data_IF_281104647836
#
_entry.id   IF_281104647836
#
_cell.length_a   1.000
_cell.length_b   1.000
_cell.length_c   1.000
_cell.angle_alpha   90.00
_cell.angle_beta   90.00
_cell.angle_gamma   90.00
#
_symmetry.space_group_name_H-M   'P 1'
#
loop_
_entity.id
_entity.type
_entity.pdbx_description
1 polymer ?
#
# COMPACT_ATOMS: atom_id res chain seq x y z
N UNK A 1 15.04 -10.07 2.31
CA UNK A 1 13.37 -10.34 2.62
C UNK A 1 12.93 -10.53 1.37
N UNK A 2 12.11 -10.96 1.25
CA UNK A 2 10.75 -11.32 0.19
C UNK A 2 9.44 -10.44 0.07
N UNK A 3 9.64 -9.37 -0.68
CA UNK A 3 8.84 -8.38 -0.68
C UNK A 3 7.69 -8.22 -1.28
N UNK A 4 6.41 -8.33 -1.28
CA UNK A 4 5.09 -8.14 -1.96
C UNK A 4 4.51 -6.55 -2.32
N UNK A 5 4.47 -6.09 -3.20
CA UNK A 5 3.68 -4.83 -3.56
C UNK A 5 3.16 -4.68 -4.34
N UNK A 6 2.03 -4.05 -3.98
CA UNK A 6 1.04 -3.63 -5.10
C UNK A 6 0.88 -2.50 -5.84
N UNK A 7 0.68 -2.26 -7.19
CA UNK A 7 0.65 -1.28 -7.70
C UNK A 7 2.41 -1.29 -8.26
N UNK A 8 2.78 -1.60 -8.21
CA UNK A 8 4.38 -1.26 -8.46
C UNK A 8 4.84 -1.13 -9.93
N UNK A 9 4.31 -0.87 -11.32
CA UNK A 9 4.93 -0.26 -12.20
C UNK A 9 4.95 1.38 -12.86
N UNK A 10 4.85 2.28 -11.72
CA UNK A 10 4.85 3.70 -11.43
C UNK A 10 4.98 4.20 -10.07
N UNK A 11 5.15 5.64 -9.82
CA UNK A 11 4.86 6.25 -8.87
C UNK A 11 5.81 5.43 -7.88
N UNK A 12 5.28 5.39 -6.43
CA UNK A 12 5.76 4.93 -5.24
C UNK A 12 6.10 4.02 -5.44
N UNK A 13 4.93 3.30 -6.14
CA UNK A 13 4.88 1.68 -5.95
C UNK A 13 6.38 1.21 -6.97
N UNK A 14 6.85 1.52 -8.13
CA UNK A 14 8.24 1.04 -8.75
C UNK A 14 9.21 2.09 -8.21
N UNK A 15 8.97 2.81 -7.06
CA UNK A 15 10.23 3.20 -7.11
C UNK A 15 10.40 2.65 -5.21
N UNK A 16 9.57 1.59 -4.52
CA UNK A 16 9.69 0.66 -3.53
C UNK A 16 10.22 -0.59 -4.04
N UNK A 17 9.61 -1.06 -5.61
CA UNK A 17 10.27 -2.02 -6.07
C UNK A 17 11.66 -1.67 -6.48
N UNK A 18 12.36 -0.91 -7.12
CA UNK A 18 13.31 -0.52 -7.34
C UNK A 18 14.65 -0.43 -5.81
N UNK A 19 14.02 0.50 -4.98
CA UNK A 19 14.90 0.73 -3.59
C UNK A 19 14.87 -0.83 -2.63
N UNK A 20 14.29 -1.86 -2.99
CA UNK A 20 14.35 -3.04 -2.57
C UNK A 20 14.80 -3.88 -3.20
N UNK A 21 15.21 -3.79 -4.72
CA UNK A 21 15.76 -4.52 -5.75
C UNK A 21 16.94 -4.31 -5.37
N UNK A 22 17.66 -3.09 -5.33
CA UNK A 22 18.76 -3.04 -5.36
C UNK A 22 19.70 -3.21 -3.88
N UNK A 23 18.79 -2.65 -2.98
CA UNK A 23 19.49 -3.70 -2.04
C UNK A 23 19.36 -4.80 -1.58
N UNK A 24 19.47 -6.13 -2.33
CA UNK A 24 19.37 -7.40 -2.73
C UNK A 24 18.33 -8.06 -2.01
N UNK A 25 16.99 -7.83 -2.15
CA UNK A 25 15.81 -8.01 -1.82
C UNK A 25 15.29 -8.57 -3.41
N UNK A 26 14.41 -10.15 -2.89
CA UNK A 26 13.48 -10.64 -3.72
C UNK A 26 11.89 -9.54 -3.94
N UNK A 27 11.51 -9.13 -4.99
CA UNK A 27 10.48 -8.51 -5.14
C UNK A 27 9.16 -8.96 -5.62
N UNK A 28 8.24 -9.17 -5.77
CA UNK A 28 6.82 -9.59 -6.21
C UNK A 28 5.97 -8.31 -6.65
N UNK A 29 6.32 -7.58 -7.79
CA UNK A 29 5.54 -6.34 -8.21
C UNK A 29 4.17 -7.14 -8.43
N UNK A 30 2.83 -6.54 -7.89
CA UNK A 30 1.86 -6.79 -8.61
C UNK A 30 1.19 -5.47 -9.28
N UNK A 31 0.75 -6.14 -10.23
CA UNK A 31 0.64 -5.18 -11.59
C UNK A 31 -0.66 -5.73 -12.43
N UNK A 32 -1.59 -4.85 -13.19
CA UNK A 32 -2.60 -5.25 -13.93
C UNK A 32 -2.85 -5.36 -15.28
N UNK A 33 -1.51 -5.10 -15.96
CA UNK A 33 -1.15 -5.57 -17.35
C UNK A 33 -0.44 -6.44 -18.05
N UNK A 34 0.19 -7.24 -18.80
CA UNK A 34 0.81 -7.75 -19.49
C UNK A 34 1.75 -6.70 -20.19
N UNK A 35 1.44 -5.85 -20.24
CA UNK A 35 2.64 -4.76 -20.49
C UNK A 35 3.60 -4.53 -19.49
N UNK A 36 2.57 -3.83 -17.96
CA UNK A 36 3.59 -3.87 -17.28
C UNK A 36 4.28 -4.99 -16.34
N UNK A 37 3.99 -6.28 -16.71
CA UNK A 37 4.48 -7.58 -16.34
C UNK A 37 5.93 -7.36 -17.17
N UNK A 38 6.03 -7.19 -18.39
CA UNK A 38 6.82 -7.21 -19.91
C UNK A 38 8.03 -6.17 -19.41
N UNK A 39 7.60 -4.67 -19.12
CA UNK A 39 8.38 -3.57 -18.18
C UNK A 39 9.29 -4.04 -17.49
N UNK A 40 8.59 -4.97 -16.69
CA UNK A 40 9.45 -5.09 -14.88
C UNK A 40 10.37 -5.83 -15.51
N UNK A 41 10.17 -6.61 -16.19
CA UNK A 41 11.01 -8.04 -16.43
C UNK A 41 12.07 -7.43 -17.14
N UNK A 42 11.89 -6.70 -18.26
CA UNK A 42 13.36 -5.77 -18.87
C UNK A 42 14.04 -5.16 -17.86
N UNK A 43 13.31 -4.16 -16.74
CA UNK A 43 14.03 -3.41 -16.24
C UNK A 43 15.10 -3.65 -15.04
N UNK A 44 14.22 -5.37 -14.59
CA UNK A 44 14.68 -5.87 -13.23
C UNK A 44 15.57 -7.46 -13.72
N UNK A 45 16.37 -8.00 -14.31
CA UNK A 45 17.20 -8.90 -14.71
C UNK A 45 16.98 -10.34 -13.94
N UNK A 46 16.14 -10.34 -12.75
CA UNK A 46 16.99 -10.72 -11.72
C UNK A 46 15.92 -10.93 -10.24
N UNK A 47 15.83 -11.03 -9.56
CA UNK A 47 14.87 -11.04 -7.95
C UNK A 47 14.04 -9.94 -7.99
N UNK A 48 13.33 -10.32 -9.03
CA UNK A 48 11.58 -9.14 -9.40
C UNK A 48 10.92 -10.19 -10.27
N UNK A 49 9.85 -10.95 -9.62
CA UNK A 49 9.03 -11.69 -9.62
C UNK A 49 7.83 -10.90 -10.40
N UNK A 50 7.19 -10.40 -11.22
CA UNK A 50 5.81 -9.30 -11.47
C UNK A 50 4.50 -10.74 -11.23
N UNK A 51 3.78 -10.53 -10.54
CA UNK A 51 2.46 -10.97 -10.09
C UNK A 51 1.43 -10.25 -11.19
N UNK A 52 0.85 -11.26 -11.98
CA UNK A 52 -0.52 -10.20 -12.75
C UNK A 52 -2.00 -10.56 -12.12
N UNK A 53 -2.76 -9.64 -11.62
CA UNK A 53 -3.74 -9.36 -11.27
C UNK A 53 -4.16 -7.77 -11.02
N UNK A 54 -5.81 -7.83 -11.39
CA UNK A 54 -6.08 -6.61 -11.11
C UNK A 54 -6.93 -6.98 -9.58
N UNK A 55 -6.57 -5.93 -8.92
CA UNK A 55 -6.97 -5.78 -7.62
C UNK A 55 -8.47 -5.53 -7.18
N UNK A 56 -9.64 -4.81 -8.74
CA UNK A 56 -10.26 -4.51 -7.99
C UNK A 56 -11.57 -5.83 -8.72
N UNK A 57 -11.05 -6.93 -8.78
CA UNK A 57 -12.17 -8.20 -9.53
C UNK A 57 -11.34 -9.36 -8.17
N UNK A 58 -12.21 -10.11 -7.57
CA UNK A 58 -12.57 -11.13 -6.59
C UNK A 58 -11.39 -11.96 -7.04
N UNK A 59 -11.22 -12.66 -8.27
CA UNK A 59 -10.12 -13.27 -8.94
C UNK A 59 -8.72 -13.06 -8.34
N UNK A 60 -8.38 -11.64 -8.19
CA UNK A 60 -7.35 -11.54 -7.96
C UNK A 60 -6.46 -12.24 -6.94
N UNK A 61 -7.44 -12.42 -6.11
CA UNK A 61 -6.91 -13.45 -4.66
C UNK A 61 -6.35 -14.63 -4.93
N UNK A 62 -7.05 -15.21 -5.90
CA UNK A 62 -6.57 -16.91 -6.55
C UNK A 62 -5.68 -16.67 -7.86
N UNK A 63 -5.99 -15.74 -8.23
CA UNK A 63 -4.20 -15.42 -8.89
C UNK A 63 -3.12 -14.87 -8.71
N UNK A 64 -3.22 -13.90 -7.47
CA UNK A 64 -1.76 -13.70 -6.54
C UNK A 64 -1.18 -15.08 -5.86
N UNK A 65 -2.34 -15.98 -4.89
CA UNK A 65 -1.96 -17.10 -4.50
C UNK A 65 -1.07 -17.90 -5.39
N UNK A 66 -1.23 -18.10 -6.65
CA UNK A 66 -1.49 -19.09 -7.56
C UNK A 66 0.11 -19.28 -8.17
N UNK A 67 0.22 -17.67 -8.49
CA UNK A 67 1.40 -17.31 -8.71
C UNK A 67 2.84 -16.97 -7.98
N UNK A 68 2.34 -16.56 -6.59
CA UNK A 68 2.83 -17.02 -5.57
C UNK A 68 3.79 -18.07 -5.67
N UNK A 69 2.94 -19.34 -5.59
CA UNK A 69 3.32 -20.55 -5.33
C UNK A 69 4.75 -21.03 -6.05
N UNK A 70 4.17 -20.75 -7.41
CA UNK A 70 5.21 -20.62 -8.29
C UNK A 70 6.61 -20.25 -8.20
N UNK A 71 6.95 -19.26 -7.52
CA UNK A 71 7.88 -18.32 -6.95
C UNK A 71 8.76 -18.52 -5.67
N UNK A 72 7.43 -18.55 -4.50
CA UNK A 72 7.85 -19.25 -3.55
C UNK A 72 7.38 -19.17 -2.64
N UNK A 73 7.94 -19.92 -1.35
CA UNK A 73 7.19 -20.73 -0.05
C UNK A 73 6.68 -19.66 0.60
N UNK A 74 7.57 -18.40 0.76
CA UNK A 74 7.73 -17.28 2.02
C UNK A 74 7.31 -15.89 1.39
N UNK A 75 6.69 -15.27 2.52
CA UNK A 75 6.58 -14.10 2.21
C UNK A 75 7.40 -13.06 3.39
N UNK A 76 8.12 -12.02 3.58
CA UNK A 76 8.41 -11.74 4.83
C UNK A 76 7.67 -10.44 4.80
N UNK A 77 7.44 -9.33 3.63
CA UNK A 77 6.89 -7.69 3.53
C UNK A 77 5.46 -8.40 2.93
N UNK A 78 4.35 -7.47 3.22
CA UNK A 78 3.36 -7.16 1.92
C UNK A 78 2.86 -5.93 2.03
N UNK A 79 3.25 -5.13 1.24
CA UNK A 79 2.93 -3.54 1.22
C UNK A 79 1.72 -3.34 -0.10
N UNK A 80 1.03 -2.78 0.78
CA UNK A 80 -0.38 -2.27 0.35
C UNK A 80 -0.42 -1.32 -0.37
N UNK A 81 0.15 -1.03 -1.27
CA UNK A 81 0.18 0.40 -2.17
C UNK A 81 -0.16 0.76 -3.45
N UNK A 82 -1.10 0.33 -3.83
CA UNK A 82 -1.83 0.15 -4.95
C UNK A 82 -3.10 1.39 -4.32
N UNK A 83 -3.26 2.43 -5.41
CA UNK A 83 -4.35 3.73 -5.22
C UNK A 83 -4.92 4.18 -6.18
N UNK A 84 -6.09 4.28 -6.50
CA UNK A 84 -6.47 5.83 -7.31
C UNK A 84 -6.70 7.24 -6.37
N UNK A 85 -6.91 7.92 -7.03
CA UNK A 85 -7.55 9.11 -6.62
C UNK A 85 -9.19 9.46 -6.63
N UNK A 86 -9.69 10.11 -6.10
CA UNK A 86 -10.89 10.94 -6.19
C UNK A 86 -10.68 12.37 -6.98
N UNK A 87 -11.49 13.16 -7.52
CA UNK A 87 -11.72 14.18 -7.93
C UNK A 87 -12.60 15.54 -7.35
N UNK A 88 -13.78 14.42 -6.69
CA UNK A 88 -15.03 16.22 -6.12
C UNK A 88 -14.44 15.96 -4.46
N UNK A 89 -14.45 17.48 -4.63
CA UNK A 89 -14.08 17.93 -2.97
C UNK A 89 -15.39 18.51 -2.04
N UNK A 90 -16.45 18.36 -2.44
CA UNK A 90 -17.69 18.79 -2.11
C UNK A 90 -18.62 17.41 -2.06
N UNK A 91 -19.55 17.43 -1.11
CA UNK A 91 -20.23 16.15 -1.18
C UNK A 91 -21.39 16.17 -2.49
N UNK A 92 -21.35 17.89 -2.65
CA UNK A 92 -22.72 17.72 -3.74
C UNK A 92 -22.38 17.41 -5.23
N UNK A 93 -21.56 17.20 -5.16
CA UNK A 93 -20.38 16.85 -6.71
C UNK A 93 -20.24 15.60 -6.76
N UNK A 94 -20.08 14.93 -5.77
CA UNK A 94 -19.77 13.71 -5.17
C UNK A 94 -20.37 12.81 -5.56
N UNK A 95 -19.89 11.84 -6.69
CA UNK A 95 -21.01 10.56 -6.73
C UNK A 95 -20.31 9.31 -6.26
N UNK A 96 -22.04 8.10 -6.19
CA UNK A 96 -21.52 6.72 -5.67
C UNK A 96 -20.93 6.00 -6.17
N UNK A 97 -20.19 6.36 -7.64
CA UNK A 97 -19.62 5.22 -8.40
C UNK A 97 -18.20 5.72 -8.05
N UNK A 98 -17.47 6.72 -7.74
CA UNK A 98 -16.03 7.51 -7.64
C UNK A 98 -15.98 6.75 -5.91
N UNK A 99 -16.74 7.14 -4.96
CA UNK A 99 -16.89 6.38 -3.89
C UNK A 99 -17.29 4.81 -3.68
N UNK A 100 -17.13 4.14 -4.57
CA UNK A 100 -17.26 2.89 -4.95
C UNK A 100 -16.29 2.08 -5.41
N UNK A 101 -15.51 2.82 -6.05
CA UNK A 101 -14.21 2.46 -6.92
C UNK A 101 -12.89 2.89 -5.76
N UNK A 102 -13.15 3.45 -5.44
CA UNK A 102 -12.31 4.04 -4.40
C UNK A 102 -12.44 2.98 -2.92
N UNK A 103 -13.11 2.61 -2.02
CA UNK A 103 -13.33 2.00 -1.84
C UNK A 103 -12.65 -0.01 -1.84
N UNK A 104 -13.31 -0.15 -3.33
CA UNK A 104 -12.96 -1.30 -3.77
C UNK A 104 -11.65 -1.46 -4.33
N UNK A 105 -10.81 -0.09 -4.36
CA UNK A 105 -9.59 -0.68 -4.47
C UNK A 105 -8.74 -0.28 -3.09
N UNK A 106 -8.83 0.62 -2.27
CA UNK A 106 -8.34 1.11 -1.17
C UNK A 106 -8.27 0.21 0.21
N UNK A 107 -9.87 -0.38 0.18
CA UNK A 107 -10.33 -1.55 1.04
C UNK A 107 -10.69 -2.82 0.74
N UNK A 108 -11.51 -3.27 -0.54
CA UNK A 108 -11.34 -4.50 -0.72
C UNK A 108 -10.21 -5.30 -1.57
N UNK A 109 -9.54 -4.04 -2.49
CA UNK A 109 -8.08 -4.71 -2.73
C UNK A 109 -7.38 -5.24 -1.94
N UNK A 110 -7.23 -4.00 -0.80
CA UNK A 110 -5.88 -4.69 0.50
C UNK A 110 -6.88 -5.87 0.99
N UNK A 111 -7.80 -6.50 0.81
CA UNK A 111 -8.23 -7.95 1.35
C UNK A 111 -8.12 -8.70 0.54
N UNK A 112 -8.28 -8.85 -0.52
CA UNK A 112 -7.95 -9.83 -1.80
C UNK A 112 -6.33 -10.04 -1.53
N UNK A 113 -5.47 -8.84 -1.45
CA UNK A 113 -4.19 -8.82 -1.42
C UNK A 113 -3.45 -9.71 -0.36
N UNK A 114 -3.89 -9.22 0.55
CA UNK A 114 -3.77 -10.46 2.34
C UNK A 114 -4.46 -11.25 1.87
N UNK A 115 -5.21 -12.00 1.30
CA UNK A 115 -5.74 -13.61 1.16
C UNK A 115 -5.39 -14.09 0.01
N UNK A 116 -4.88 -13.59 -1.06
CA UNK A 116 -4.11 -14.11 -1.48
C UNK A 116 -2.31 -14.36 -1.10
N UNK A 117 -2.46 -13.27 -0.22
CA UNK A 117 -0.48 -13.82 -0.11
C UNK A 117 -0.95 -14.68 1.29
N UNK A 118 -1.77 -14.48 2.05
CA UNK A 118 -1.82 -15.13 3.60
C UNK A 118 -0.96 -16.37 3.64
N UNK A 119 -0.93 -17.77 2.86
CA UNK A 119 -0.94 -18.42 3.15
C UNK A 119 1.29 -18.62 3.26
N UNK A 120 1.88 -17.64 1.86
CA UNK A 120 2.94 -17.89 2.02
C UNK A 120 3.68 -16.43 3.27
N UNK A 121 2.56 -15.72 3.62
CA UNK A 121 2.99 -14.93 4.56
C UNK A 121 3.19 -15.40 5.89
N UNK A 122 2.18 -16.20 6.41
CA UNK A 122 2.30 -17.07 7.36
C UNK A 122 3.61 -18.23 7.75
N UNK A 123 3.86 -18.18 6.52
CA UNK A 123 4.95 -19.10 6.36
C UNK A 123 6.51 -17.77 6.97
N UNK A 124 6.89 -16.84 6.98
CA UNK A 124 7.92 -15.80 7.46
C UNK A 124 8.12 -16.49 8.89
N UNK A 125 9.31 -16.25 9.49
CA UNK A 125 9.69 -15.91 10.97
C UNK A 125 9.35 -14.51 11.00
N UNK A 126 8.85 -13.72 10.71
CA UNK A 126 9.24 -11.88 10.52
C UNK A 126 7.68 -11.33 9.92
N UNK A 127 6.81 -12.51 9.52
CA UNK A 127 5.49 -11.17 8.65
C UNK A 127 4.61 -10.30 9.37
N UNK A 128 5.03 -9.18 8.02
CA UNK A 128 4.05 -7.47 8.13
C UNK A 128 3.75 -7.26 6.98
N UNK A 129 2.62 -6.62 7.48
CA UNK A 129 1.99 -5.70 6.70
C UNK A 129 2.13 -4.55 6.53
N UNK A 130 2.19 -3.97 5.34
CA UNK A 130 2.11 -2.42 5.32
C UNK A 130 1.04 -1.97 4.30
N UNK A 131 0.00 -0.93 4.91
CA UNK A 131 -0.76 -0.48 4.06
C UNK A 131 -0.75 1.00 4.13
N UNK A 132 0.18 1.80 2.83
CA UNK A 132 -0.08 2.40 2.05
C UNK A 132 -1.14 3.38 1.97
N UNK A 133 -1.27 4.49 3.20
CA UNK A 133 -2.40 5.27 3.53
C UNK A 133 -2.45 7.15 3.08
N UNK A 134 -2.90 7.38 3.85
CA UNK A 134 -2.52 9.20 3.66
C UNK A 134 -3.32 9.74 5.05
N UNK A 135 -2.29 10.61 5.21
CA UNK A 135 -2.84 11.89 6.44
C UNK A 135 -3.78 12.12 6.42
N UNK A 136 -4.81 12.19 4.63
CA UNK A 136 -5.96 12.24 4.65
C UNK A 136 -6.98 11.46 5.10
N UNK A 137 -6.67 10.42 5.24
CA UNK A 137 -7.87 9.68 6.26
C UNK A 137 -7.94 9.26 7.96
N UNK A 138 -7.02 10.92 8.28
CA UNK A 138 -7.04 11.12 9.86
C UNK A 138 -7.81 11.81 10.53
N UNK A 139 -8.79 10.41 11.07
CA UNK A 139 -10.39 11.26 11.24
C UNK A 139 -10.14 12.42 12.92
N UNK A 140 -8.36 12.17 13.41
CA UNK A 140 -8.26 13.51 14.23
C UNK A 140 -7.76 15.19 13.48
N UNK A 141 -6.88 14.43 12.73
CA UNK A 141 -6.39 16.03 11.71
C UNK A 141 -7.88 16.53 11.03
N UNK A 142 -8.64 15.61 10.51
CA UNK A 142 -9.53 16.16 10.03
C UNK A 142 -10.99 17.07 11.01
N UNK A 143 -10.88 16.38 11.96
CA UNK A 143 -11.55 16.67 13.53
C UNK A 143 -11.60 18.33 13.57
N UNK A 144 -9.51 18.40 13.52
CA UNK A 144 -9.04 19.39 14.23
C UNK A 144 -8.62 20.34 13.10
N UNK A 145 -9.76 19.97 11.86
CA UNK A 145 -9.32 21.08 10.94
C UNK A 145 -8.20 21.58 9.89
N UNK A 146 -7.09 20.64 10.06
CA UNK A 146 -5.76 21.17 9.98
C UNK A 146 -5.67 20.64 7.96
N UNK A 147 -6.93 20.37 7.62
CA UNK A 147 -6.54 20.47 5.99
C UNK A 147 -8.12 21.92 5.51
N UNK A 148 -7.64 22.57 4.39
CA UNK A 148 -8.02 23.55 3.56
C UNK A 148 -9.44 22.84 3.06
N UNK A 149 -10.67 23.89 3.07
CA UNK A 149 -11.97 23.14 2.45
C UNK A 149 -11.83 23.44 1.10
N UNK A 150 -12.05 22.75 0.15
CA UNK A 150 -12.09 21.91 -0.96
C UNK A 150 -11.24 21.90 -2.17
N UNK A 151 -10.25 21.04 -1.25
CA UNK A 151 -9.00 21.00 -2.40
C UNK A 151 -8.82 19.77 -2.21
N UNK A 152 -8.89 18.80 -0.86
CA UNK A 152 -9.02 17.27 -0.97
C UNK A 152 -10.19 16.33 -1.37
N UNK A 153 -9.96 15.54 -2.55
CA UNK A 153 -11.41 14.82 -2.86
C UNK A 153 -11.89 14.01 -1.35
N UNK A 154 -13.40 14.17 -1.55
CA UNK A 154 -13.99 13.67 -0.72
C UNK A 154 -14.22 11.96 -0.30
N UNK A 155 -14.11 11.76 -1.09
CA UNK A 155 -14.27 10.08 -1.69
C UNK A 155 -12.60 9.66 -1.37
N UNK A 156 -11.85 10.47 -1.58
CA UNK A 156 -10.43 9.48 -0.97
C UNK A 156 -10.03 9.54 0.52
N UNK A 157 -10.32 10.92 1.20
CA UNK A 157 -10.45 10.95 2.19
C UNK A 157 -11.11 9.55 3.37
N UNK A 158 -12.58 9.46 2.97
CA UNK A 158 -13.42 8.51 3.48
C UNK A 158 -12.75 6.90 3.12
N UNK A 159 -12.25 7.00 1.73
CA UNK A 159 -11.69 5.58 1.54
C UNK A 159 -10.36 5.53 2.11
N UNK A 160 -9.61 6.76 2.37
CA UNK A 160 -8.71 6.06 3.28
C UNK A 160 -8.77 6.32 4.90
N UNK A 161 -9.66 6.56 5.43
CA UNK A 161 -10.50 6.60 6.63
C UNK A 161 -10.92 5.11 7.17
N UNK A 162 -11.19 4.76 6.02
CA UNK A 162 -11.86 3.17 6.02
C UNK A 162 -10.89 2.16 5.63
N UNK A 163 -9.62 2.36 4.50
CA UNK A 163 -8.52 1.73 4.89
C UNK A 163 -7.55 1.83 6.32
N UNK A 164 -7.95 2.60 6.87
CA UNK A 164 -7.31 2.86 8.11
C UNK A 164 -8.04 2.24 9.35
N UNK A 165 -9.15 1.81 9.23
CA UNK A 165 -9.85 1.08 10.32
C UNK A 165 -9.80 -0.30 9.54
N UNK A 166 -9.33 -0.67 8.68
CA UNK A 166 -9.15 -2.34 7.77
C UNK A 166 -7.71 -2.13 8.06
N UNK A 167 -6.68 -1.67 8.64
CA UNK A 167 -5.50 -1.77 8.95
C UNK A 167 -5.83 -2.29 10.62
N UNK A 168 -6.45 -1.78 11.08
CA UNK A 168 -6.55 -2.08 12.89
C UNK A 168 -7.43 -3.11 12.94
N UNK A 169 -8.47 -3.63 11.95
CA UNK A 169 -9.08 -4.66 12.39
C UNK A 169 -8.08 -6.45 11.93
N UNK A 170 -7.04 -5.53 11.27
CA UNK A 170 -6.17 -7.13 10.90
C UNK A 170 -5.13 -7.41 11.58
N UNK A 171 -4.25 -5.91 12.06
CA UNK A 171 -4.36 -6.15 13.69
C UNK A 171 -4.44 -7.16 14.02
N UNK A 172 -5.83 -6.55 14.80
CA UNK A 172 -6.55 -7.17 15.75
C UNK A 172 -6.55 -9.26 15.99
N UNK A 173 -6.96 -8.98 14.14
CA UNK A 173 -6.55 -10.53 13.85
C UNK A 173 -5.84 -11.16 13.86
N UNK A 174 -4.74 -10.81 13.00
CA UNK A 174 -3.32 -11.48 13.00
C UNK A 174 -2.49 -10.70 14.00
N UNK A 175 -2.82 -10.45 15.61
CA UNK A 175 -2.38 -10.34 16.80
C UNK A 175 -1.39 -11.45 17.29
N UNK A 176 -2.38 -12.06 17.14
CA UNK A 176 -1.89 -13.93 17.83
C UNK A 176 -1.45 -14.84 17.30
N UNK A 177 -1.14 -14.71 15.16
CA UNK A 177 -0.48 -14.97 14.05
C UNK A 177 1.02 -14.77 13.93
N UNK A 178 1.85 -13.78 15.11
CA UNK A 178 2.35 -12.92 15.16
C UNK A 178 3.04 -12.41 13.81
N UNK A 179 1.80 -11.52 12.85
CA UNK A 179 2.09 -10.71 11.77
C UNK A 179 1.50 -9.45 12.02
N UNK A 180 2.60 -8.25 12.23
CA UNK A 180 2.67 -7.17 12.35
C UNK A 180 1.79 -6.38 11.12
N UNK A 181 0.79 -5.61 11.41
CA UNK A 181 0.05 -5.07 10.52
C UNK A 181 0.01 -2.98 10.53
N UNK A 182 0.43 -2.35 9.74
CA UNK A 182 0.88 -1.02 9.94
C UNK A 182 0.43 0.08 9.08
N UNK A 183 -0.42 1.02 9.33
CA UNK A 183 -0.75 1.70 8.35
C UNK A 183 0.64 3.06 7.97
N UNK A 184 1.00 3.41 6.74
CA UNK A 184 1.99 4.45 6.70
C UNK A 184 1.37 5.17 5.53
N UNK A 185 1.72 6.85 6.28
CA UNK A 185 1.70 8.14 5.28
C UNK A 185 3.20 8.03 5.02
N UNK A 186 3.43 8.17 3.37
CA UNK A 186 4.30 7.92 2.58
C UNK A 186 4.76 9.50 2.64
N UNK A 187 4.42 10.55 2.90
CA UNK A 187 4.97 12.00 2.83
C UNK A 187 3.82 12.50 1.96
N UNK A 188 4.19 13.56 1.53
CA UNK A 188 3.50 14.87 0.32
C UNK A 188 3.81 14.46 -0.99
N UNK A 189 3.88 13.23 -1.81
CA UNK A 189 4.43 12.85 -2.62
C UNK A 189 4.14 13.58 -4.00
N UNK A 190 4.46 13.74 -4.72
CA UNK A 190 4.61 14.35 -6.19
C UNK A 190 4.36 12.77 -7.22
N UNK A 191 3.21 12.75 -7.14
CA UNK A 191 2.51 11.58 -8.58
C UNK A 191 1.36 12.04 -8.63
N UNK A 192 0.49 11.43 -9.81
CA UNK A 192 -0.37 11.49 -10.41
C UNK A 192 -1.61 11.90 -9.48
N UNK A 193 -1.37 11.12 -8.39
CA UNK A 193 -2.10 10.83 -7.27
C UNK A 193 -2.13 12.11 -5.77
N UNK A 194 -1.03 12.83 -6.68
CA UNK A 194 -0.14 13.58 -4.82
C UNK A 194 -0.99 15.18 -4.63
N UNK A 195 -1.03 15.60 -3.73
CA UNK A 195 -1.83 16.37 -3.24
C UNK A 195 -1.03 17.79 -3.96
N UNK A 196 -1.72 18.90 -4.13
CA UNK A 196 -0.92 20.17 -4.46
C UNK A 196 -0.13 20.67 -3.68
N UNK A 197 -0.10 20.15 -2.22
CA UNK A 197 1.18 20.55 -1.42
C UNK A 197 2.05 19.86 -1.19
N UNK A 198 2.25 18.78 -1.81
CA UNK A 198 3.21 17.86 -2.54
C UNK A 198 4.75 18.79 -2.79
N UNK A 199 5.41 18.09 -1.53
CA UNK A 199 7.11 18.57 -1.56
C UNK A 199 8.28 17.85 -1.48
N UNK A 200 8.14 16.14 -1.96
CA UNK A 200 8.89 15.04 -2.14
C UNK A 200 8.88 14.32 -3.40
N UNK A 201 9.80 13.80 -3.97
CA UNK A 201 9.56 12.84 -4.99
C UNK A 201 9.13 11.75 -4.68
N UNK A 202 8.76 10.81 -5.13
CA UNK A 202 8.75 8.83 -5.14
C UNK A 202 9.57 8.20 -4.60
N UNK A 203 10.97 8.79 -5.05
CA UNK A 203 12.13 8.29 -5.21
C UNK A 203 12.33 8.30 -3.62
N UNK A 204 11.99 9.80 -2.78
CA UNK A 204 12.38 10.10 -1.52
C UNK A 204 11.34 9.23 -0.35
N UNK A 205 10.29 9.30 -1.22
CA UNK A 205 9.18 8.54 0.05
C UNK A 205 9.73 6.87 -0.21
N UNK A 206 9.90 6.43 -1.17
CA UNK A 206 10.31 5.06 -1.25
C UNK A 206 11.45 4.85 0.02
N UNK A 207 12.53 5.64 -0.15
CA UNK A 207 13.97 5.59 0.61
C UNK A 207 13.54 5.47 2.08
N UNK A 208 13.00 6.79 2.51
CA UNK A 208 12.15 6.72 3.73
C UNK A 208 11.23 5.50 4.63
N UNK A 209 10.18 5.01 3.63
CA UNK A 209 9.76 3.79 3.48
C UNK A 209 10.78 2.68 3.95
N UNK A 210 11.69 2.57 3.21
CA UNK A 210 12.72 1.04 3.00
C UNK A 210 13.20 1.81 4.24
N UNK A 211 13.92 2.54 4.47
CA UNK A 211 14.44 2.79 5.49
C UNK A 211 13.96 2.89 7.39
N UNK A 212 12.78 2.80 7.14
CA UNK A 212 11.59 2.70 8.46
C UNK A 212 11.65 1.08 8.15
N UNK A 213 11.76 0.47 7.37
CA UNK A 213 11.43 -1.05 7.09
C UNK A 213 12.43 -1.68 7.75
N UNK A 214 13.50 -1.57 7.14
CA UNK A 214 14.96 -1.70 7.76
C UNK A 214 15.63 -1.44 9.14
N UNK A 215 15.48 -0.67 9.80
CA UNK A 215 15.45 -0.10 11.00
C UNK A 215 14.76 0.13 12.13
N UNK A 216 13.49 -1.00 11.92
CA UNK A 216 12.50 -1.60 12.53
C UNK A 216 12.51 -2.24 13.49
N UNK A 217 13.58 -2.23 14.47
CA UNK A 217 13.34 -3.29 15.64
C UNK A 217 11.61 -2.45 16.58
N UNK A 218 11.10 -1.05 16.05
CA UNK A 218 10.22 -1.04 16.49
C UNK A 218 8.70 -1.49 16.15
N UNK A 219 8.49 -1.96 17.22
CA UNK A 219 6.39 -2.61 17.33
C UNK A 219 5.62 -1.48 16.63
N UNK A 220 5.66 -1.33 15.53
CA UNK A 220 4.63 -0.21 14.77
C UNK A 220 3.44 -1.34 14.54
N UNK A 221 3.17 -2.40 14.95
CA UNK A 221 1.73 -2.97 14.43
C UNK A 221 0.51 -2.00 15.47
N UNK A 222 -0.38 -1.76 14.90
CA UNK A 222 -1.55 -1.36 15.02
C UNK A 222 -1.37 0.18 15.16
N UNK A 223 0.02 0.95 14.21
CA UNK A 223 0.28 2.46 14.45
C UNK A 223 -0.30 2.89 13.26
N UNK A 224 -0.30 4.40 12.62
CA UNK A 224 -0.23 5.37 11.52
C UNK A 224 1.38 5.60 11.91
N UNK A 225 1.86 5.50 10.76
CA UNK A 225 3.75 5.77 10.77
C UNK A 225 3.46 6.96 9.61
N UNK A 226 4.03 8.14 9.85
CA UNK A 226 5.05 8.67 8.79
C UNK A 226 6.51 8.40 8.60
N UNK A 227 6.98 7.89 8.16
CA UNK A 227 8.17 7.57 7.96
C UNK A 227 9.59 9.01 7.94
N UNK A 228 10.48 8.67 9.19
CA UNK A 228 11.18 10.19 9.31
C UNK A 228 10.63 10.83 10.12
N UNK A 229 9.20 11.05 10.33
CA UNK A 229 9.12 12.23 11.11
C UNK A 229 8.35 11.47 12.56
N UNK A 230 7.27 10.31 12.32
CA UNK A 230 6.75 9.62 13.83
C UNK A 230 5.08 9.06 13.62
N UNK A 231 5.05 8.98 14.16
CA UNK A 231 3.56 8.03 14.68
C UNK A 231 2.21 9.61 14.70
N UNK A 232 1.39 9.17 13.35
CA UNK A 232 0.24 10.13 13.16
C UNK A 232 -1.07 9.34 14.31
N UNK A 233 -2.07 10.16 14.89
CA UNK A 233 -3.19 10.33 14.77
C UNK A 233 -3.77 9.39 14.33
N UNK A 234 -4.99 8.38 14.17
CA UNK A 234 -5.89 7.95 13.18
C UNK A 234 -7.11 9.25 12.96
#
# INVERSE_FOLDING_TARGET
MRVFITGGNRGLGLQLVKVFHENGHIVYPLVRTEVAVTQLKQMFSCRCFPILADLSLDESTEQIKNQLEEYTEYIDLVINNAGITGKETEVLHTNSEELTDLFNIHCLGVIRAVKGTYVALAKSDHPRIINVSSRLGSLHKMANKEFPQGQFSYSYRIAKAAQNMLTLCLQQEFENKGIRVTAIHPGKLKTDIGAFDANMTPAEGAKNIYDWVIDSNVDASGKFIEPGVGELKW
#
